data_IF_833561481911
#
_entry.id   IF_833561481911
#
_cell.length_a   1.000
_cell.length_b   1.000
_cell.length_c   1.000
_cell.angle_alpha   90.00
_cell.angle_beta   90.00
_cell.angle_gamma   90.00
#
_symmetry.space_group_name_H-M   'P 1'
#
loop_
_entity.id
_entity.type
_entity.pdbx_description
1 polymer ?
#
# COMPACT_ATOMS: atom_id res chain seq x y z
N UNK A 1 10.56 -11.39 0.27
CA UNK A 1 9.66 -11.98 2.02
C UNK A 1 9.74 -13.66 0.66
N UNK A 2 8.41 -13.63 -0.13
CA UNK A 2 8.69 -15.35 -0.35
C UNK A 2 9.94 -16.06 -1.65
N UNK A 3 10.32 -15.11 -2.37
CA UNK A 3 11.22 -15.56 -2.88
C UNK A 3 12.58 -15.55 -1.61
N UNK A 4 12.98 -14.49 -1.40
CA UNK A 4 14.45 -14.66 -0.68
C UNK A 4 14.57 -14.94 0.69
N UNK A 5 13.15 -14.80 1.38
CA UNK A 5 13.02 -14.86 2.79
C UNK A 5 13.18 -13.73 3.63
N UNK A 6 13.93 -12.40 2.88
CA UNK A 6 14.31 -11.52 3.26
C UNK A 6 13.29 -10.68 3.53
N UNK A 7 12.89 -9.76 5.26
CA UNK A 7 11.98 -8.44 4.89
C UNK A 7 11.68 -8.33 6.79
N UNK A 8 11.48 -7.03 6.66
CA UNK A 8 10.66 -6.88 8.05
C UNK A 8 9.17 -6.16 7.98
N UNK A 9 8.59 -7.11 9.35
CA UNK A 9 7.09 -6.27 8.92
C UNK A 9 6.59 -4.77 8.98
N UNK A 10 6.20 -3.78 7.87
CA UNK A 10 6.19 -2.87 7.76
C UNK A 10 5.81 -2.00 8.87
N UNK A 11 5.15 -1.72 9.60
CA UNK A 11 4.44 -0.86 10.66
C UNK A 11 6.16 -0.90 11.63
N UNK A 12 6.27 -2.35 12.47
CA UNK A 12 7.95 -2.50 12.74
C UNK A 12 8.97 -1.69 11.86
N UNK A 13 9.12 -1.65 11.08
CA UNK A 13 10.12 -1.29 9.83
C UNK A 13 10.37 0.47 10.03
N UNK A 14 8.91 0.75 9.59
CA UNK A 14 8.74 2.14 10.07
C UNK A 14 9.35 2.46 11.62
N UNK A 15 8.28 1.97 12.20
CA UNK A 15 8.74 2.14 14.24
C UNK A 15 10.44 2.12 14.09
N UNK A 16 10.84 1.57 13.97
CA UNK A 16 12.18 1.01 14.22
C UNK A 16 12.95 1.78 13.04
N UNK A 17 13.23 2.18 11.99
CA UNK A 17 13.47 3.55 11.27
C UNK A 17 13.38 5.09 11.81
N UNK A 18 12.29 5.44 12.90
CA UNK A 18 11.86 6.29 13.46
C UNK A 18 12.41 6.56 14.67
N UNK A 19 12.57 5.68 15.29
CA UNK A 19 13.36 5.72 16.51
C UNK A 19 14.78 5.81 16.07
N UNK A 20 15.74 4.98 14.95
CA UNK A 20 17.03 5.70 14.83
C UNK A 20 17.07 6.89 14.08
N UNK A 21 16.24 7.48 13.53
CA UNK A 21 16.36 8.91 13.17
C UNK A 21 15.84 9.78 14.05
N UNK A 22 15.29 9.69 15.73
CA UNK A 22 14.98 10.76 16.28
C UNK A 22 15.97 11.65 17.08
N UNK A 23 15.52 13.18 16.74
CA UNK A 23 16.18 13.94 17.06
C UNK A 23 17.14 14.20 15.85
N UNK A 24 17.38 13.70 14.51
CA UNK A 24 17.91 14.19 13.49
C UNK A 24 17.15 15.79 12.45
N UNK A 25 15.68 15.15 12.37
CA UNK A 25 15.01 16.45 11.74
C UNK A 25 15.07 15.64 10.08
N UNK A 26 15.69 14.08 10.11
CA UNK A 26 14.78 13.61 8.64
C UNK A 26 14.15 12.76 8.99
N UNK A 27 13.02 13.06 7.64
CA UNK A 27 11.87 12.84 7.40
C UNK A 27 11.82 10.79 6.76
N UNK A 28 10.84 10.71 7.27
CA UNK A 28 10.53 8.92 6.58
C UNK A 28 9.64 8.66 5.83
N UNK A 29 9.48 8.19 4.61
CA UNK A 29 8.51 7.85 3.68
C UNK A 29 8.10 6.41 4.22
N UNK A 30 7.24 6.03 4.33
CA UNK A 30 6.32 4.79 4.25
C UNK A 30 5.99 4.07 3.20
N UNK A 31 7.15 3.01 2.24
CA UNK A 31 6.69 2.51 1.13
C UNK A 31 6.41 1.49 1.10
N UNK A 32 4.66 0.95 0.70
CA UNK A 32 4.08 -0.46 0.46
C UNK A 32 3.69 -0.96 1.46
N UNK A 33 2.59 -1.59 1.13
CA UNK A 33 2.06 -2.55 1.88
C UNK A 33 0.13 -1.70 2.22
N UNK A 34 0.10 -0.54 2.05
CA UNK A 34 -1.12 0.47 2.42
C UNK A 34 -2.30 -0.44 1.30
N UNK A 35 -3.13 -0.66 2.16
CA UNK A 35 -4.04 -1.09 1.37
C UNK A 35 -5.62 -0.37 1.66
N UNK A 36 -5.74 0.42 2.84
CA UNK A 36 -7.05 0.78 2.89
C UNK A 36 -6.29 1.97 3.34
N UNK A 37 -7.33 3.23 3.35
CA UNK A 37 -7.01 4.51 4.36
C UNK A 37 -6.88 4.21 6.09
N UNK A 38 -7.08 3.58 6.81
CA UNK A 38 -6.81 3.48 7.81
C UNK A 38 -5.64 2.83 8.04
N UNK A 39 -4.80 2.15 7.17
CA UNK A 39 -3.37 1.73 6.77
C UNK A 39 -2.23 2.74 6.85
N UNK A 40 -2.66 4.20 6.29
CA UNK A 40 -2.25 5.23 5.87
C UNK A 40 -1.94 6.29 7.29
N UNK A 41 -3.07 5.95 8.32
CA UNK A 41 -2.98 6.64 9.45
C UNK A 41 -1.73 5.47 10.78
N UNK A 42 -2.06 4.30 10.67
CA UNK A 42 -1.29 3.10 11.03
C UNK A 42 0.07 3.87 10.76
N UNK A 43 1.10 4.23 9.41
CA UNK A 43 1.83 4.51 8.95
C UNK A 43 2.49 5.86 9.46
N UNK A 44 1.65 6.92 9.33
CA UNK A 44 2.13 8.12 10.27
C UNK A 44 1.87 7.64 11.45
N UNK A 45 1.02 7.43 12.53
CA UNK A 45 1.03 7.05 13.40
C UNK A 45 2.72 6.19 14.33
N UNK A 46 3.23 5.00 13.48
CA UNK A 46 3.88 4.67 13.43
C UNK A 46 5.45 5.31 13.65
N UNK A 47 5.79 6.66 13.21
CA UNK A 47 6.64 7.74 13.02
C UNK A 47 6.88 8.11 11.33
N UNK A 48 6.25 7.74 10.30
CA UNK A 48 6.61 8.20 9.24
C UNK A 48 5.86 9.96 9.10
N UNK A 49 6.42 10.68 7.73
CA UNK A 49 5.83 11.68 7.41
C UNK A 49 5.38 11.49 6.92
N UNK A 50 5.27 11.04 5.56
CA UNK A 50 4.85 10.34 4.54
C UNK A 50 4.69 9.27 4.09
N UNK A 51 3.46 9.12 3.04
CA UNK A 51 3.19 7.15 2.31
C UNK A 51 3.65 7.28 1.15
N UNK A 52 4.12 6.20 0.73
CA UNK A 52 4.12 6.14 -1.12
C UNK A 52 3.31 4.65 -0.90
N UNK A 53 2.47 4.85 -2.18
CA UNK A 53 1.70 4.16 -2.27
C UNK A 53 1.24 3.23 -4.14
N UNK A 54 1.41 2.65 -4.23
CA UNK A 54 1.59 1.71 -6.08
C UNK A 54 -0.07 1.26 -5.68
N UNK A 55 -0.13 0.11 -4.96
CA UNK A 55 -1.75 -0.28 -5.42
C UNK A 55 -2.90 0.64 -5.23
N UNK A 56 -2.75 1.48 -3.90
CA UNK A 56 -4.00 2.60 -4.04
C UNK A 56 -3.96 3.19 -5.14
N UNK A 57 -2.96 3.75 -6.18
CA UNK A 57 -3.33 5.07 -7.49
C UNK A 57 -3.30 3.68 -8.43
N UNK A 58 -2.81 2.69 -8.76
CA UNK A 58 -2.89 1.86 -9.62
C UNK A 58 -3.67 1.40 -10.59
N UNK A 59 -5.41 1.55 -10.46
CA UNK A 59 -6.41 1.93 -10.71
C UNK A 59 -7.02 3.08 -11.50
N UNK A 60 -6.37 3.95 -11.17
CA UNK A 60 -6.75 5.58 -11.47
C UNK A 60 -6.54 5.65 -12.69
N UNK A 61 -7.23 6.63 -13.78
CA UNK A 61 -7.04 6.85 -15.17
C UNK A 61 -5.85 7.62 -15.03
N UNK A 62 -5.64 8.25 -14.55
CA UNK A 62 -4.20 9.06 -14.47
C UNK A 62 -2.66 8.15 -14.51
N UNK A 63 -3.23 7.03 -13.73
CA UNK A 63 -1.85 5.65 -13.81
C UNK A 63 -1.26 4.93 -15.08
N UNK A 64 -0.31 4.97 -15.29
CA UNK A 64 0.32 4.18 -16.73
C UNK A 64 -0.60 2.46 -16.63
N UNK A 65 -0.91 2.11 -18.06
CA UNK A 65 -1.25 1.12 -17.86
C UNK A 65 -2.57 0.81 -18.78
N UNK A 66 -2.79 -0.30 -19.29
CA UNK A 66 -4.15 -0.31 -20.14
C UNK A 66 -5.37 -0.46 -19.31
N UNK A 67 -6.66 0.32 -19.44
CA UNK A 67 -7.37 -0.33 -19.32
C UNK A 67 -8.16 -1.46 -20.33
N UNK A 68 -8.43 -2.64 -19.68
CA UNK A 68 -8.91 -3.90 -19.76
C UNK A 68 -10.30 -3.98 -19.04
N UNK A 69 -11.16 -4.20 -20.54
CA UNK A 69 -12.44 -5.19 -19.56
C UNK A 69 -12.10 -6.96 -19.55
N UNK A 70 -12.73 -7.06 -18.07
CA UNK A 70 -12.90 -8.31 -17.75
C UNK A 70 -13.89 -8.79 -17.08
N UNK A 71 -14.52 -9.81 -17.41
CA UNK A 71 -16.12 -10.77 -16.47
C UNK A 71 -17.13 -9.30 -16.91
N UNK A 72 -16.81 -8.29 -17.50
CA UNK A 72 -17.95 -7.45 -17.81
C UNK A 72 -17.27 -5.56 -16.60
N UNK A 73 -16.33 -5.64 -15.80
CA UNK A 73 -15.98 -4.87 -15.36
C UNK A 73 -14.27 -4.10 -16.09
N UNK A 74 -14.23 -2.97 -15.37
CA UNK A 74 -13.03 -1.95 -15.89
C UNK A 74 -11.66 -2.78 -14.95
N UNK A 75 -10.65 -2.90 -15.48
CA UNK A 75 -9.31 -3.37 -14.70
C UNK A 75 -8.39 -2.51 -15.23
N UNK A 76 -7.28 -2.15 -14.81
CA UNK A 76 -5.90 -1.69 -15.37
C UNK A 76 -5.00 -2.34 -14.75
N UNK A 77 -4.24 -2.85 -15.72
CA UNK A 77 -2.73 -3.63 -15.77
C UNK A 77 -2.11 -2.85 -14.68
N UNK A 78 -1.38 -3.58 -13.44
CA UNK A 78 -0.60 -3.23 -12.86
C UNK A 78 0.85 -4.27 -12.48
N UNK A 79 1.60 -4.25 -12.54
CA UNK A 79 2.90 -4.63 -12.52
C UNK A 79 4.26 -4.44 -10.99
N UNK A 80 4.92 -5.31 -10.67
CA UNK A 80 6.09 -5.11 -9.47
C UNK A 80 6.77 -5.06 -10.28
N UNK A 81 7.72 -3.94 -9.90
CA UNK A 81 9.17 -3.89 -10.72
C UNK A 81 10.16 -4.88 -10.52
N UNK A 82 9.69 -5.71 -9.97
CA UNK A 82 10.67 -6.72 -9.94
C UNK A 82 10.25 -8.07 -11.11
N UNK A 83 8.92 -7.95 -11.29
CA UNK A 83 8.23 -8.50 -12.66
C UNK A 83 9.26 -8.88 -13.77
N UNK A 84 9.23 -10.05 -14.72
CA UNK A 84 9.95 -10.18 -15.64
C UNK A 84 9.66 -8.62 -17.01
N UNK A 85 8.23 -8.66 -17.15
CA UNK A 85 8.29 -7.61 -18.01
C UNK A 85 8.57 -6.35 -17.54
N UNK A 86 8.56 -5.87 -16.27
CA UNK A 86 9.20 -4.69 -15.51
C UNK A 86 10.73 -4.58 -15.92
N UNK A 87 11.36 -5.81 -15.63
CA UNK A 87 12.89 -6.31 -16.28
C UNK A 87 13.44 -6.06 -17.39
N UNK A 88 12.84 -6.64 -17.81
CA UNK A 88 13.02 -6.31 -19.03
C UNK A 88 12.87 -5.01 -20.16
N UNK A 89 11.90 -4.26 -19.24
CA UNK A 89 12.01 -2.70 -19.50
C UNK A 89 13.24 -1.73 -18.33
N UNK A 90 13.67 -2.56 -18.26
CA UNK A 90 14.95 -1.99 -17.48
C UNK A 90 15.17 -1.99 -16.31
N UNK A 91 14.51 -2.14 -15.33
CA UNK A 91 13.94 -2.70 -13.78
C UNK A 91 15.39 -3.62 -13.34
N UNK A 92 16.11 -4.35 -13.87
CA UNK A 92 17.05 -5.41 -13.65
C UNK A 92 17.97 -5.11 -12.42
N UNK A 93 18.37 -3.52 -12.65
CA UNK A 93 19.53 -3.14 -11.65
C UNK A 93 19.20 -2.78 -10.18
N UNK A 94 17.96 -2.44 -10.06
CA UNK A 94 16.97 -2.76 -8.76
C UNK A 94 17.10 -3.72 -8.28
N UNK A 95 17.18 -5.17 -8.85
CA UNK A 95 17.71 -6.58 -8.21
C UNK A 95 18.81 -7.15 -8.31
N UNK A 96 20.16 -6.53 -8.38
CA UNK A 96 20.85 -7.04 -8.82
C UNK A 96 21.05 -8.02 -10.15
N UNK A 97 20.45 -8.20 -10.90
CA UNK A 97 20.30 -8.86 -12.22
C UNK A 97 20.74 -8.51 -13.47
N UNK A 98 21.32 -6.75 -13.77
CA UNK A 98 21.97 -6.64 -14.50
C UNK A 98 22.94 -7.13 -15.15
N UNK A 99 23.66 -8.09 -14.37
CA UNK A 99 24.62 -8.63 -15.49
C UNK A 99 23.55 -10.42 -16.05
N UNK A 100 22.68 -10.46 -16.07
CA UNK A 100 21.96 -11.69 -16.45
C UNK A 100 21.44 -11.16 -17.36
N UNK A 101 21.37 -11.54 -18.87
CA UNK A 101 21.01 -11.46 -19.83
C UNK A 101 20.13 -12.33 -20.98
N UNK A 102 20.34 -13.77 -20.05
CA UNK A 102 19.24 -14.92 -20.04
C UNK A 102 18.22 -14.49 -19.40
N UNK A 103 16.86 -14.12 -20.04
CA UNK A 103 15.65 -13.72 -19.16
C UNK A 103 15.00 -15.29 -18.13
N UNK A 104 15.42 -16.34 -18.90
CA UNK A 104 14.85 -17.55 -18.12
C UNK A 104 15.57 -17.68 -16.83
N UNK A 105 16.54 -17.19 -16.72
CA UNK A 105 17.29 -17.56 -15.74
C UNK A 105 16.93 -16.07 -14.49
N UNK A 106 16.40 -15.01 -14.79
CA UNK A 106 15.26 -14.03 -14.08
C UNK A 106 15.20 -14.65 -12.81
N UNK A 107 15.36 -14.16 -11.56
CA UNK A 107 14.53 -14.60 -10.36
C UNK A 107 13.45 -13.39 -10.20
N UNK A 108 12.27 -13.00 -10.49
CA UNK A 108 11.27 -12.67 -10.27
C UNK A 108 10.87 -12.10 -8.89
N UNK A 109 10.76 -11.02 -7.82
CA UNK A 109 10.42 -10.63 -6.96
C UNK A 109 9.10 -10.20 -7.13
N UNK A 110 8.61 -9.54 -7.92
CA UNK A 110 7.46 -8.75 -8.46
C UNK A 110 6.48 -9.88 -9.42
N UNK A 111 5.57 -9.73 -9.38
CA UNK A 111 3.84 -10.44 -9.72
C UNK A 111 3.69 -9.00 -10.90
N UNK A 112 2.73 -9.93 -11.88
CA UNK A 112 1.83 -9.26 -12.85
C UNK A 112 0.50 -9.22 -12.53
N UNK A 113 -0.57 -8.38 -12.58
CA UNK A 113 -2.03 -8.53 -12.11
C UNK A 113 -2.71 -7.20 -12.23
N UNK A 114 -4.03 -7.47 -12.42
CA UNK A 114 -5.00 -6.53 -12.47
C UNK A 114 -5.53 -5.90 -11.01
N UNK A 115 -6.05 -4.70 -11.11
CA UNK A 115 -6.65 -3.77 -9.93
C UNK A 115 -8.07 -3.39 -10.92
N UNK A 116 -9.20 -3.59 -10.28
CA UNK A 116 -10.10 -2.67 -10.38
C UNK A 116 -10.20 -1.03 -10.60
N UNK A 117 -10.74 -0.66 -12.23
CA UNK A 117 -10.50 0.61 -11.95
C UNK A 117 -11.44 1.38 -10.97
N UNK A 118 -10.78 2.52 -10.60
CA UNK A 118 -11.05 3.41 -9.11
C UNK A 118 -11.52 4.82 -9.84
N UNK A 119 -11.58 5.05 -11.16
CA UNK A 119 -11.89 6.75 -11.58
C UNK A 119 -10.80 7.55 -11.51
N UNK A 120 -10.73 8.39 -10.84
CA UNK A 120 -9.71 9.91 -11.01
C UNK A 120 -9.13 9.38 -10.12
N UNK A 121 -7.60 9.88 -10.16
CA UNK A 121 -6.74 10.37 -8.63
C UNK A 121 -7.81 11.19 -7.76
N UNK A 122 -8.70 12.55 -8.05
CA UNK A 122 -9.13 13.03 -7.91
C UNK A 122 -10.44 13.00 -6.74
N UNK A 123 -10.94 11.60 -7.21
CA UNK A 123 -11.82 11.07 -6.08
C UNK A 123 -11.23 9.94 -5.67
N UNK A 124 -10.60 9.99 -5.78
CA UNK A 124 -9.73 8.49 -4.43
C UNK A 124 -9.21 9.36 -3.61
N UNK A 125 -8.72 10.28 -3.73
CA UNK A 125 -8.19 11.63 -2.80
C UNK A 125 -8.86 11.83 -1.43
N UNK A 126 -10.11 12.33 -2.02
CA UNK A 126 -11.18 12.45 -1.04
C UNK A 126 -11.43 11.56 -0.21
N UNK A 127 -11.15 10.28 -0.62
CA UNK A 127 -11.74 9.03 0.43
C UNK A 127 -10.39 9.09 1.44
N UNK A 128 -9.08 9.00 1.02
CA UNK A 128 -7.96 8.77 1.42
C UNK A 128 -7.51 10.13 2.05
N UNK A 129 -7.78 11.09 2.42
CA UNK A 129 -7.85 12.08 2.87
C UNK A 129 -8.83 12.10 3.83
N UNK A 130 -10.26 11.59 3.68
CA UNK A 130 -11.16 11.24 4.77
C UNK A 130 -10.91 10.76 5.50
N UNK A 131 -10.52 9.79 5.44
CA UNK A 131 -9.78 8.65 6.26
C UNK A 131 -8.77 9.15 7.15
N UNK A 132 -7.75 9.72 6.23
CA UNK A 132 -6.39 10.32 7.45
C UNK A 132 -7.26 10.97 8.58
N UNK A 133 -8.03 11.95 7.38
CA UNK A 133 -8.84 13.61 8.68
C UNK A 133 -9.39 12.52 10.31
N UNK A 134 -10.29 11.47 9.72
CA UNK A 134 -11.00 10.90 10.84
C UNK A 134 -10.05 9.91 11.48
N UNK A 135 -8.96 9.37 11.07
CA UNK A 135 -8.30 8.75 11.79
C UNK A 135 -7.62 9.87 12.83
N UNK A 136 -7.34 10.90 12.56
CA UNK A 136 -6.41 12.10 13.54
C UNK A 136 -7.76 12.34 14.32
N UNK A 137 -8.45 12.64 13.45
CA UNK A 137 -9.99 13.33 14.52
C UNK A 137 -9.88 11.94 15.96
N UNK A 138 -10.47 10.98 15.59
CA UNK A 138 -10.44 9.89 16.87
C UNK A 138 -8.75 10.06 17.84
N UNK A 139 -7.70 10.39 17.34
CA UNK A 139 -6.55 10.44 18.15
C UNK A 139 -6.20 11.99 18.83
N UNK A 140 -7.35 12.59 18.41
CA UNK A 140 -7.07 14.11 18.95
C UNK A 140 -5.65 14.74 18.72
N UNK A 141 -5.02 14.55 17.16
CA UNK A 141 -4.23 14.68 16.53
C UNK A 141 -4.64 16.02 15.96
N UNK A 142 -4.09 17.35 15.86
CA UNK A 142 -4.37 18.40 14.89
C UNK A 142 -3.17 18.47 13.57
N UNK A 143 -1.78 17.76 14.03
CA UNK A 143 -1.43 17.39 12.41
C UNK A 143 -0.22 16.03 12.87
N UNK A 144 0.47 16.35 11.64
CA UNK A 144 1.38 14.79 11.65
C UNK A 144 2.24 14.44 12.70
N UNK A 145 2.31 15.50 13.51
CA UNK A 145 3.57 15.46 14.42
C UNK A 145 2.65 14.93 15.44
N UNK A 146 1.52 15.47 15.88
CA UNK A 146 0.29 14.84 16.79
C UNK A 146 -0.02 13.33 16.74
N UNK A 147 -0.31 13.17 14.99
CA UNK A 147 -0.41 11.85 15.38
C UNK A 147 0.31 10.76 15.64
N UNK A 148 1.78 10.70 15.16
CA UNK A 148 2.73 10.22 15.06
C UNK A 148 3.26 9.98 17.11
N UNK A 149 2.37 11.05 17.71
CA UNK A 149 2.57 10.44 19.59
C UNK A 149 1.67 9.40 19.62
N UNK A 150 0.29 9.06 18.51
CA UNK A 150 -0.66 7.99 19.14
C UNK A 150 -0.32 6.93 19.32
N UNK A 151 -1.23 6.09 20.54
CA UNK A 151 -1.01 4.90 20.79
C UNK A 151 -1.55 3.93 20.19
N UNK A 152 -0.48 2.49 19.81
CA UNK A 152 -1.49 1.45 19.50
C UNK A 152 -1.69 0.06 20.49
N UNK A 153 -2.71 -0.73 19.90
CA UNK A 153 -3.09 -1.45 21.19
C UNK A 153 -3.02 -2.98 20.06
N UNK A 154 -2.47 -4.08 20.05
CA UNK A 154 -2.24 -5.19 19.88
C UNK A 154 -3.50 -6.23 19.97
N UNK A 155 -3.50 -6.29 18.63
CA UNK A 155 -4.86 -7.34 18.45
C UNK A 155 -4.61 -8.45 18.05
N UNK A 156 -5.80 -9.59 17.97
CA UNK A 156 -5.44 -11.18 17.61
C UNK A 156 -5.92 -11.04 15.97
N UNK A 157 -5.90 -12.28 15.45
CA UNK A 157 -6.77 -12.90 14.14
C UNK A 157 -7.95 -12.23 14.56
N UNK A 158 -8.68 -12.77 15.56
CA UNK A 158 -10.05 -12.54 15.86
C UNK A 158 -10.56 -11.26 15.56
N UNK A 159 -9.61 -10.02 16.56
CA UNK A 159 -9.93 -8.50 16.46
C UNK A 159 -10.01 -8.23 15.01
N UNK A 160 -8.80 -8.77 13.78
CA UNK A 160 -8.86 -8.35 12.68
C UNK A 160 -10.19 -8.87 12.24
N UNK A 161 -10.68 -10.07 12.07
CA UNK A 161 -11.92 -9.96 11.38
C UNK A 161 -13.18 -9.54 12.22
N UNK A 162 -13.09 -9.22 13.57
CA UNK A 162 -13.76 -8.06 13.96
C UNK A 162 -13.99 -6.62 13.33
N UNK A 163 -12.49 -6.11 13.27
CA UNK A 163 -12.15 -4.80 12.53
C UNK A 163 -13.15 -5.01 11.32
N UNK A 164 -13.19 -5.83 10.62
CA UNK A 164 -14.09 -5.99 9.39
C UNK A 164 -15.27 -6.15 9.16
N UNK A 165 -16.19 -5.31 8.34
CA UNK A 165 -17.53 -6.22 8.44
C UNK A 165 -18.13 -7.32 8.42
N UNK A 166 -18.82 -7.95 9.32
CA UNK A 166 -18.66 -9.41 9.44
C UNK A 166 -20.26 -9.55 9.66
N UNK A 167 -20.75 -10.90 9.39
CA UNK A 167 -22.07 -11.69 9.62
C UNK A 167 -22.83 -10.75 8.81
N UNK A 168 -22.81 -9.73 8.26
CA UNK A 168 -23.74 -9.35 6.60
C UNK A 168 -23.45 -9.57 5.37
N UNK A 169 -24.50 -9.67 4.72
CA UNK A 169 -24.10 -9.43 3.24
C UNK A 169 -24.31 -8.13 2.60
N UNK A 170 -22.89 -7.59 2.40
CA UNK A 170 -23.00 -6.49 1.56
C UNK A 170 -23.76 -6.18 0.25
N UNK A 171 -24.54 -5.41 0.25
CA UNK A 171 -25.31 -5.63 -1.17
C UNK A 171 -24.95 -3.93 -2.37
N UNK A 172 -23.83 -2.98 -1.37
CA UNK A 172 -23.03 -2.26 -2.15
C UNK A 172 -21.98 -1.64 -1.72
N UNK A 173 -21.15 -1.68 -2.61
CA UNK A 173 -19.56 -1.70 -2.16
C UNK A 173 -19.22 -0.34 -1.18
N UNK A 174 -19.30 0.50 -0.90
CA UNK A 174 -18.65 1.39 -0.47
C UNK A 174 -17.29 2.07 -1.36
N UNK A 175 -16.98 3.06 -1.15
CA UNK A 175 -15.63 4.05 -2.64
C UNK A 175 -14.46 3.99 -1.62
N UNK A 176 -14.51 3.43 -0.24
CA UNK A 176 -12.95 3.19 0.85
C UNK A 176 -12.79 2.01 1.34
N UNK A 177 -13.66 1.01 0.85
CA UNK A 177 -13.96 -0.82 1.43
C UNK A 177 -14.34 -1.52 0.04
N UNK A 178 -13.88 -2.09 0.08
CA UNK A 178 -13.92 -3.47 -1.37
C UNK A 178 -13.15 -4.60 -0.76
N UNK A 179 -13.57 -5.28 -0.19
CA UNK A 179 -13.20 -6.41 0.30
C UNK A 179 -12.30 -7.47 -0.40
N UNK A 180 -11.56 -7.71 -0.60
CA UNK A 180 -10.37 -8.54 -0.79
C UNK A 180 -10.51 -9.92 -1.11
N UNK A 181 -11.75 -10.17 -1.90
CA UNK A 181 -11.63 -12.06 -1.84
C UNK A 181 -10.27 -12.84 -2.60
N UNK A 182 -9.82 -13.54 -1.45
CA UNK A 182 -8.95 -14.19 -2.34
C UNK A 182 -9.33 -15.71 -2.59
#
# INVERSE_FOLDING_TARGET
RVVAGVGVPQLSAIYNASLGLKGKGIPIIADGGIRFTGDIVKAIAAGADTVMAGSLFAGVEEAPGETIIYEGRKFKIYRGMGSISAMQKGSKDRYFQDVEDDIKKLVPEGIEGRVPYKGTVAEVMIQYLGGLRAGMGYCGAGGISDLQQAKFVRISGAGITESHPHNIMITKEAPNYSPRRF
#
